data_IF_964002220077
#
_entry.id   IF_964002220077
#
_cell.length_a   1.000
_cell.length_b   1.000
_cell.length_c   1.000
_cell.angle_alpha   90.00
_cell.angle_beta   90.00
_cell.angle_gamma   90.00
#
_symmetry.space_group_name_H-M   'P 1'
#
loop_
_entity.id
_entity.type
_entity.pdbx_description
1 polymer ?
#
# COMPACT_ATOMS: atom_id res chain seq x y z
N UNK A 1 0.88 2.16 -12.35
CA UNK A 1 2.26 2.11 -11.09
C UNK A 1 2.55 0.77 -11.49
N UNK A 2 1.45 -0.47 -11.69
CA UNK A 2 2.16 -1.91 -11.35
C UNK A 2 3.16 -1.75 -12.69
N UNK A 3 2.63 -2.07 -13.60
CA UNK A 3 3.71 -1.94 -14.99
C UNK A 3 4.98 -0.86 -14.86
N UNK A 4 4.73 0.10 -14.11
CA UNK A 4 6.07 0.91 -14.08
C UNK A 4 6.85 0.32 -13.52
N UNK A 5 6.13 -0.26 -11.85
CA UNK A 5 7.35 -0.90 -11.12
C UNK A 5 8.22 -2.45 -11.77
N UNK A 6 6.85 -3.05 -12.25
CA UNK A 6 7.77 -3.85 -13.36
C UNK A 6 8.92 -3.53 -14.56
N UNK A 7 8.34 -2.50 -14.82
CA UNK A 7 9.38 -2.16 -16.14
C UNK A 7 10.92 -1.47 -15.71
N UNK A 8 10.95 -0.67 -14.45
CA UNK A 8 12.08 0.28 -13.73
C UNK A 8 12.51 -0.78 -12.68
N UNK A 9 12.14 -1.89 -12.13
CA UNK A 9 12.86 -2.53 -10.89
C UNK A 9 12.60 -3.82 -11.27
N UNK A 10 12.23 -4.79 -12.40
CA UNK A 10 12.96 -5.90 -13.14
C UNK A 10 14.14 -6.21 -12.28
N UNK A 11 15.03 -5.45 -12.46
CA UNK A 11 16.29 -6.23 -11.86
C UNK A 11 16.45 -6.60 -10.50
N UNK A 12 14.83 -5.94 -9.29
CA UNK A 12 15.05 -6.26 -7.84
C UNK A 12 13.71 -7.01 -7.58
N UNK A 13 13.26 -7.86 -8.59
CA UNK A 13 12.45 -8.78 -8.26
C UNK A 13 12.81 -10.29 -7.39
N UNK A 14 12.38 -10.23 -6.27
CA UNK A 14 12.61 -11.49 -6.04
C UNK A 14 11.73 -12.44 -5.79
N UNK A 15 10.44 -12.37 -6.04
CA UNK A 15 9.35 -12.98 -6.13
C UNK A 15 8.35 -12.30 -7.42
N UNK A 16 7.40 -13.17 -7.85
CA UNK A 16 6.41 -12.38 -8.62
C UNK A 16 5.54 -11.18 -7.58
N UNK A 17 5.19 -10.08 -7.18
CA UNK A 17 5.11 -9.15 -6.80
C UNK A 17 5.61 -8.82 -5.18
N UNK A 18 6.51 -9.64 -4.96
CA UNK A 18 7.78 -9.30 -3.80
C UNK A 18 8.51 -8.65 -4.23
N UNK A 19 8.86 -6.73 -4.42
CA UNK A 19 9.98 -5.96 -5.06
C UNK A 19 10.82 -5.72 -4.32
N UNK A 20 12.01 -5.11 -3.91
CA UNK A 20 12.70 -4.60 -2.96
C UNK A 20 12.37 -3.02 -3.41
N UNK A 21 11.45 -3.10 -4.48
CA UNK A 21 10.99 -1.33 -4.18
C UNK A 21 9.34 -1.45 -4.76
N UNK A 22 8.84 -1.31 -3.94
CA UNK A 22 7.12 -1.78 -4.57
C UNK A 22 6.48 -0.43 -4.39
N UNK A 23 6.30 0.62 -5.42
CA UNK A 23 5.61 1.47 -5.40
C UNK A 23 4.21 1.10 -5.15
N UNK A 24 3.37 0.21 -5.67
CA UNK A 24 1.61 -0.18 -5.80
C UNK A 24 1.56 0.14 -4.47
N UNK A 25 2.59 0.06 -2.70
CA UNK A 25 2.37 0.04 -1.41
C UNK A 25 1.91 1.52 -1.13
N UNK A 26 2.82 2.37 -1.80
CA UNK A 26 1.93 3.67 -1.38
C UNK A 26 1.32 4.46 -1.95
N UNK A 27 0.62 4.01 -3.40
CA UNK A 27 -0.25 4.18 -3.61
C UNK A 27 -1.25 3.48 -2.70
N UNK A 28 -1.29 2.60 -2.18
CA UNK A 28 -2.50 1.70 -1.99
C UNK A 28 -2.67 2.75 -0.24
N UNK A 29 -1.98 3.04 0.62
CA UNK A 29 -1.74 3.64 1.66
C UNK A 29 -1.91 4.60 1.11
N UNK A 30 -1.53 5.81 0.64
CA UNK A 30 -2.11 6.86 0.44
C UNK A 30 -4.08 6.90 -0.38
N UNK A 31 -4.25 5.86 -0.87
CA UNK A 31 -5.79 6.00 -1.33
C UNK A 31 -6.65 5.81 -0.14
N UNK A 32 -5.81 5.03 0.76
CA UNK A 32 -7.04 4.86 2.16
C UNK A 32 -6.95 6.14 2.46
N UNK A 33 -5.76 6.75 2.82
CA UNK A 33 -5.80 8.20 4.28
C UNK A 33 -6.26 9.12 3.22
N UNK A 34 -6.27 9.20 1.95
CA UNK A 34 -7.29 10.36 1.00
C UNK A 34 -8.74 10.01 0.97
N UNK A 35 -9.39 8.78 0.76
CA UNK A 35 -10.66 8.58 0.09
C UNK A 35 -11.48 7.29 1.38
N UNK A 36 -10.77 7.26 2.57
CA UNK A 36 -11.05 6.30 3.79
C UNK A 36 -12.06 5.04 2.97
N UNK A 37 -13.07 4.84 3.17
CA UNK A 37 -13.69 3.83 2.70
C UNK A 37 -13.86 3.07 1.13
N UNK A 38 -14.06 4.26 0.64
CA UNK A 38 -14.43 4.46 -0.86
C UNK A 38 -12.85 3.97 -1.59
N UNK A 39 -11.36 4.37 -1.29
CA UNK A 39 -10.57 4.19 -1.46
C UNK A 39 -10.28 2.30 -1.20
N UNK A 40 -10.44 1.98 0.25
CA UNK A 40 -10.63 0.53 0.10
C UNK A 40 -11.29 -0.26 -0.70
N UNK A 41 -12.46 0.10 -1.58
CA UNK A 41 -13.26 -0.29 -2.09
C UNK A 41 -12.79 -0.46 -3.61
N UNK A 42 -11.86 1.05 -3.91
CA UNK A 42 -11.66 0.79 -4.79
C UNK A 42 -10.27 0.02 -5.01
N UNK A 43 -9.38 0.13 -4.19
CA UNK A 43 -8.48 -0.81 -3.88
C UNK A 43 -8.81 -2.01 -4.11
N UNK A 44 -9.95 -2.85 -3.42
CA UNK A 44 -10.30 -3.91 -3.99
C UNK A 44 -11.12 -4.59 -4.95
N UNK A 45 -11.53 -3.89 -5.73
CA UNK A 45 -11.79 -3.70 -6.58
C UNK A 45 -10.49 -3.78 -8.30
N UNK A 46 -10.00 -3.14 -7.88
CA UNK A 46 -8.72 -2.75 -9.02
C UNK A 46 -8.06 -4.25 -8.47
N UNK A 47 -8.07 -4.63 -7.32
CA UNK A 47 -6.52 -5.53 -7.03
C UNK A 47 -7.18 -6.86 -7.34
N UNK A 48 -8.64 -7.18 -7.19
CA UNK A 48 -9.55 -8.03 -7.82
C UNK A 48 -9.27 -8.61 -9.54
N UNK A 49 -9.51 -7.38 -10.06
CA UNK A 49 -9.05 -7.11 -11.35
C UNK A 49 -7.76 -7.71 -11.75
N UNK A 50 -6.54 -7.41 -10.82
CA UNK A 50 -5.30 -7.83 -11.29
C UNK A 50 -4.52 -8.69 -10.86
N UNK A 51 -5.69 -9.34 -10.18
CA UNK A 51 -5.47 -10.85 -9.50
C UNK A 51 -5.76 -11.47 -10.09
N UNK A 52 -7.35 -11.86 -10.96
CA UNK A 52 -8.14 -13.01 -11.94
C UNK A 52 -7.48 -12.76 -12.78
N UNK A 53 -6.98 -11.56 -13.65
CA UNK A 53 -6.77 -11.17 -15.28
C UNK A 53 -4.83 -11.17 -15.18
N UNK A 54 -4.13 -10.82 -14.61
CA UNK A 54 -3.02 -11.00 -14.63
C UNK A 54 -2.23 -11.82 -13.31
N UNK A 55 -2.18 -11.67 -12.63
CA UNK A 55 -1.27 -12.78 -11.40
C UNK A 55 -1.54 -14.20 -11.51
N UNK A 56 -2.81 -14.07 -11.22
CA UNK A 56 -2.96 -15.78 -11.06
C UNK A 56 -4.76 -16.25 -11.47
N UNK A 57 -4.87 -16.51 -12.80
CA UNK A 57 -5.92 -16.24 -13.76
C UNK A 57 -6.28 -18.03 -13.28
N UNK A 58 -5.19 -18.88 -13.13
CA UNK A 58 -5.51 -20.00 -13.02
C UNK A 58 -6.30 -20.46 -11.37
N UNK A 59 -5.64 -19.66 -10.89
CA UNK A 59 -5.90 -20.01 -9.27
C UNK A 59 -6.86 -18.70 -8.39
N UNK A 60 -7.95 -19.12 -8.45
CA UNK A 60 -9.36 -18.26 -8.46
C UNK A 60 -9.74 -17.71 -6.93
N UNK A 61 -8.68 -19.26 -6.20
CA UNK A 61 -8.79 -18.68 -4.70
C UNK A 61 -7.55 -17.94 -4.11
N UNK A 62 -6.76 -17.98 -4.49
CA UNK A 62 -5.50 -17.07 -4.04
C UNK A 62 -5.71 -15.74 -5.03
N UNK A 63 -6.28 -15.61 -6.14
CA UNK A 63 -6.82 -14.64 -7.00
C UNK A 63 -7.93 -13.63 -5.88
N UNK A 64 -9.15 -14.16 -5.49
CA UNK A 64 -9.70 -14.03 -4.53
C UNK A 64 -9.12 -12.91 -3.00
N UNK A 65 -8.38 -14.03 -2.53
CA UNK A 65 -7.73 -13.84 -1.48
C UNK A 65 -6.89 -12.87 -1.53
N UNK A 66 -5.95 -12.92 -2.67
CA UNK A 66 -4.95 -11.63 -2.79
C UNK A 66 -5.42 -10.22 -2.65
N UNK A 67 -6.36 -10.42 -3.28
CA UNK A 67 -7.46 -8.91 -3.56
C UNK A 67 -7.46 -8.44 -2.16
N UNK A 68 -8.35 -9.21 -1.48
CA UNK A 68 -8.77 -9.10 -0.01
C UNK A 68 -7.40 -8.66 0.77
N UNK A 69 -6.33 -9.55 0.71
CA UNK A 69 -5.20 -9.02 1.73
C UNK A 69 -5.08 -7.56 1.25
N UNK A 70 -4.71 -7.35 -0.34
CA UNK A 70 -4.05 -6.19 -0.73
C UNK A 70 -4.95 -4.88 -0.39
N UNK A 71 -6.01 -5.39 -0.40
CA UNK A 71 -6.83 -3.77 0.46
C UNK A 71 -6.96 -3.85 2.00
N UNK A 72 -6.62 -4.91 2.57
CA UNK A 72 -7.18 -4.98 3.89
C UNK A 72 -5.92 -4.49 4.92
N UNK A 73 -5.50 -4.88 4.20
CA UNK A 73 -3.59 -4.03 4.96
C UNK A 73 -3.47 -2.54 5.03
N UNK A 74 -3.65 -1.45 3.82
CA UNK A 74 -3.68 -0.43 4.34
C UNK A 74 -4.98 0.25 4.81
N UNK A 75 -6.47 -0.48 4.88
CA UNK A 75 -7.72 -0.10 5.25
C UNK A 75 -7.69 -0.45 7.00
N UNK A 76 -7.07 -1.64 7.15
CA UNK A 76 -6.53 -1.89 9.08
C UNK A 76 -5.50 -0.39 9.34
N UNK A 77 -5.10 -0.28 8.60
CA UNK A 77 -4.00 1.08 8.93
C UNK A 77 -4.68 2.53 9.19
N UNK A 78 -5.66 2.55 8.13
CA UNK A 78 -6.50 4.25 8.04
C UNK A 78 -7.66 3.83 9.01
N UNK A 79 -8.48 2.69 9.82
CA UNK A 79 -9.13 2.44 10.49
C UNK A 79 -8.39 2.93 11.99
N UNK A 80 -7.07 2.31 12.14
CA UNK A 80 -5.95 2.22 13.52
C UNK A 80 -5.98 4.02 13.22
N UNK A 81 -5.53 4.72 12.28
CA UNK A 81 -4.97 5.86 12.41
C UNK A 81 -6.54 7.15 12.67
N UNK A 82 -7.83 6.47 12.20
CA UNK A 82 -8.81 7.16 12.08
C UNK A 82 -9.21 7.09 13.61
N UNK A 83 -9.30 5.79 14.90
CA UNK A 83 -9.57 5.84 15.64
C UNK A 83 -8.45 6.29 17.31
N UNK A 84 -7.20 6.71 16.74
CA UNK A 84 -6.04 6.95 17.30
C UNK A 84 -6.10 8.33 17.40
N UNK A 85 -6.56 9.08 16.07
CA UNK A 85 -5.89 10.48 15.72
C UNK A 85 -6.94 11.16 15.23
N UNK A 86 -8.46 10.29 14.86
CA UNK A 86 -9.61 11.18 15.05
C UNK A 86 -9.37 11.49 13.42
N UNK A 87 -9.07 10.34 12.44
CA UNK A 87 -8.63 11.12 10.85
C UNK A 87 -10.22 10.84 10.44
N UNK A 88 -10.13 12.65 9.77
CA UNK A 88 -11.51 12.17 8.52
C UNK A 88 -10.83 12.15 7.18
N UNK A 89 -11.46 11.65 6.22
CA UNK A 89 -10.75 11.95 4.90
C UNK A 89 -10.18 13.45 4.51
N UNK A 90 -9.52 13.46 4.80
CA UNK A 90 -8.62 14.87 4.76
C UNK A 90 -6.99 14.63 6.08
N UNK A 91 -6.06 14.70 4.95
CA UNK A 91 -4.15 14.47 5.36
C UNK A 91 -4.32 16.22 5.98
N UNK A 92 -4.98 16.80 6.17
CA UNK A 92 -4.80 18.07 6.63
C UNK A 92 -4.60 18.00 8.18
N UNK A 93 -4.67 17.06 9.20
CA UNK A 93 -4.59 16.85 10.26
C UNK A 93 -3.16 15.84 10.93
N UNK A 94 -2.99 15.00 9.79
CA UNK A 94 -2.04 14.61 9.67
C UNK A 94 -0.51 15.30 9.84
N UNK A 95 0.18 14.81 10.91
CA UNK A 95 1.91 15.66 11.05
C UNK A 95 3.00 14.53 10.27
N UNK A 96 3.69 15.24 9.52
CA UNK A 96 4.97 14.38 9.15
C UNK A 96 5.52 13.31 10.23
N UNK A 97 5.72 13.06 11.18
CA UNK A 97 5.33 12.26 12.48
C UNK A 97 4.41 11.09 12.21
N UNK A 98 3.07 11.53 12.55
CA UNK A 98 1.88 10.27 12.15
C UNK A 98 2.38 9.76 10.55
N UNK A 99 2.61 10.45 9.82
CA UNK A 99 2.80 9.74 8.22
C UNK A 99 3.54 9.21 8.70
N UNK A 100 4.59 9.22 9.15
CA UNK A 100 6.23 7.82 8.88
C UNK A 100 5.53 7.05 9.76
N UNK A 101 4.70 7.31 11.08
CA UNK A 101 4.30 5.67 11.53
C UNK A 101 3.37 5.24 11.12
N UNK A 102 2.14 5.82 9.90
CA UNK A 102 1.42 5.03 9.47
C UNK A 102 2.19 4.39 8.02
N UNK A 103 3.07 4.92 7.38
CA UNK A 103 4.22 4.01 6.75
C UNK A 103 4.30 3.18 7.19
N UNK A 104 5.37 3.25 8.51
CA UNK A 104 5.80 1.91 8.93
C UNK A 104 5.05 0.58 9.14
N UNK A 105 3.93 1.35 10.22
CA UNK A 105 2.67 0.40 10.26
C UNK A 105 2.01 -0.43 9.25
N UNK A 106 1.97 0.26 7.81
CA UNK A 106 1.63 -0.51 7.07
C UNK A 106 2.53 -1.22 6.10
N UNK A 107 3.63 -0.75 5.83
CA UNK A 107 4.64 -1.92 5.46
C UNK A 107 4.93 -3.11 6.46
N UNK A 108 4.70 -2.82 7.61
CA UNK A 108 4.68 -4.36 8.85
C UNK A 108 3.01 -4.87 8.38
N UNK A 109 2.03 -4.25 8.73
CA UNK A 109 0.65 -5.26 8.41
C UNK A 109 0.48 -5.72 7.13
N UNK A 110 1.03 -5.28 5.51
CA UNK A 110 0.69 -5.67 4.73
C UNK A 110 1.50 -6.96 4.40
N UNK A 111 2.72 -6.94 4.76
CA UNK A 111 3.37 -8.01 4.06
C UNK A 111 2.73 -9.03 5.58
N UNK A 112 2.72 -8.92 6.74
CA UNK A 112 2.15 -9.64 7.92
C UNK A 112 0.76 -10.78 7.17
N UNK A 113 -0.34 -9.74 6.92
CA UNK A 113 -1.32 -10.37 6.41
C UNK A 113 -1.11 -11.72 5.16
N UNK A 114 0.13 -10.52 4.23
CA UNK A 114 0.00 -12.05 3.23
C UNK A 114 0.69 -12.81 3.76
N UNK A 115 1.53 -13.36 4.59
CA UNK A 115 2.54 -14.11 4.61
C UNK A 115 1.85 -15.02 5.98
N UNK A 116 0.70 -14.41 6.30
CA UNK A 116 -0.45 -15.28 7.68
C UNK A 116 -0.56 -16.10 6.64
N UNK A 117 -1.24 -15.23 5.84
CA UNK A 117 -1.99 -16.55 4.50
C UNK A 117 -0.92 -17.50 3.84
N UNK A 118 0.09 -17.04 3.56
CA UNK A 118 0.85 -18.32 2.90
C UNK A 118 1.34 -19.17 4.03
N UNK A 119 1.14 -19.13 5.38
CA UNK A 119 1.49 -20.20 6.17
C UNK A 119 0.22 -20.86 6.24
N UNK A 120 -1.07 -20.35 6.07
CA UNK A 120 -2.30 -21.30 6.35
C UNK A 120 -2.02 -22.11 4.92
N UNK A 121 -1.26 -22.13 4.08
CA UNK A 121 -0.98 -22.93 2.81
C UNK A 121 -0.12 -23.90 2.62
N UNK A 122 0.70 -23.78 4.06
CA UNK A 122 1.37 -24.66 4.00
C UNK A 122 3.51 -24.19 3.43
N UNK A 123 3.39 -22.69 3.28
CA UNK A 123 4.84 -22.66 3.03
C UNK A 123 5.97 -22.78 3.95
N UNK A 124 7.05 -23.09 3.17
CA UNK A 124 7.91 -22.70 4.02
C UNK A 124 8.63 -21.27 3.72
N UNK A 125 9.70 -21.12 4.72
CA UNK A 125 10.86 -20.19 4.62
C UNK A 125 9.99 -18.87 4.53
N UNK A 126 8.90 -18.58 5.01
CA UNK A 126 8.19 -17.25 4.85
C UNK A 126 8.79 -15.70 5.66
N UNK A 127 10.09 -16.04 6.43
CA UNK A 127 10.44 -15.00 6.95
C UNK A 127 11.57 -14.49 5.97
N UNK A 128 12.30 -15.13 4.77
CA UNK A 128 12.64 -13.65 3.79
C UNK A 128 11.96 -13.22 3.28
N UNK A 129 10.81 -14.36 2.81
CA UNK A 129 9.98 -12.81 1.55
C UNK A 129 9.06 -12.30 2.80
N UNK A 130 8.96 -12.34 3.90
CA UNK A 130 8.43 -11.26 4.83
C UNK A 130 9.67 -10.09 5.11
N UNK A 131 10.91 -10.01 4.63
CA UNK A 131 11.54 -9.21 5.29
C UNK A 131 12.02 -8.10 3.68
N UNK A 132 11.74 -9.17 2.44
CA UNK A 132 11.76 -8.21 1.30
C UNK A 132 10.74 -7.48 1.13
N UNK A 133 9.41 -8.10 1.19
CA UNK A 133 8.49 -7.26 1.12
C UNK A 133 8.08 -6.35 1.90
N UNK A 134 8.49 -6.17 3.35
CA UNK A 134 8.56 -5.47 4.29
C UNK A 134 9.49 -4.21 3.81
N UNK A 135 10.62 -4.29 3.25
CA UNK A 135 11.79 -3.69 2.73
C UNK A 135 11.21 -3.12 1.57
N UNK A 136 10.56 -3.70 0.65
CA UNK A 136 9.78 -2.75 -0.64
C UNK A 136 8.73 -2.36 -0.20
N UNK A 137 7.52 -2.27 0.62
CA UNK A 137 6.55 -1.79 0.96
C UNK A 137 7.05 -0.31 1.33
N UNK A 138 8.02 -0.34 2.50
CA UNK A 138 8.52 0.68 3.04
C UNK A 138 9.28 1.74 2.12
N UNK A 139 10.35 1.07 1.07
CA UNK A 139 10.61 1.94 0.58
C UNK A 139 9.89 2.65 -0.68
N UNK A 140 8.92 1.81 -1.01
CA UNK A 140 8.39 2.08 -2.28
C UNK A 140 7.08 2.80 -1.91
N UNK A 141 6.56 2.97 -0.25
CA UNK A 141 5.62 4.00 0.07
C UNK A 141 6.32 5.28 0.55
N UNK A 142 7.53 5.19 1.09
CA UNK A 142 8.39 6.40 1.07
C UNK A 142 8.54 7.52 -0.32
N UNK A 143 9.26 6.58 -0.69
CA UNK A 143 9.65 7.12 -2.22
C UNK A 143 8.05 8.12 -2.83
N UNK A 144 6.48 6.96 -2.76
CA UNK A 144 6.00 7.67 -3.35
C UNK A 144 5.37 8.71 -2.27
N UNK A 145 5.05 8.60 -1.15
CA UNK A 145 4.73 9.77 -0.31
C UNK A 145 5.51 11.02 -0.25
N UNK A 146 6.52 11.20 -0.78
CA UNK A 146 7.38 12.16 -0.99
C UNK A 146 7.60 12.74 -1.89
N UNK A 147 7.26 11.79 -3.06
CA UNK A 147 7.27 12.36 -4.55
C UNK A 147 5.97 13.12 -4.47
N UNK A 148 4.70 12.94 -3.99
CA UNK A 148 3.92 13.43 -4.04
C UNK A 148 4.02 15.03 -3.58
N UNK A 149 4.76 14.65 -2.31
CA UNK A 149 4.71 15.54 -1.22
C UNK A 149 5.74 16.74 -2.31
N UNK A 150 6.62 16.47 -3.03
CA UNK A 150 7.47 17.51 -3.94
C UNK A 150 6.75 18.00 -5.00
N UNK A 151 5.68 17.27 -5.72
CA UNK A 151 4.67 17.79 -6.76
C UNK A 151 4.04 18.27 -5.94
N UNK A 152 3.32 18.76 -4.89
CA UNK A 152 2.40 19.65 -4.56
C UNK A 152 3.22 20.63 -4.07
N UNK A 153 4.74 20.89 -3.74
CA UNK A 153 5.59 22.35 -3.07
C UNK A 153 5.24 22.89 -4.37
N UNK A 154 5.46 22.46 -5.98
CA UNK A 154 5.11 22.85 -6.89
C UNK A 154 4.15 23.93 -7.33
N UNK A 155 2.98 23.83 -7.00
CA UNK A 155 1.78 24.21 -6.86
C UNK A 155 1.33 25.11 -6.58
N UNK A 156 1.19 26.46 -6.88
CA UNK A 156 1.25 27.49 -6.10
C UNK A 156 0.13 28.03 -5.40
N UNK A 157 0.23 27.89 -3.79
CA UNK A 157 -0.65 28.38 -2.80
C UNK A 157 -1.77 29.57 -3.39
N UNK A 158 -3.11 29.29 -3.42
CA UNK A 158 -3.76 30.48 -4.05
C UNK A 158 -3.91 31.63 -2.58
N UNK A 159 -3.83 32.78 -2.78
CA UNK A 159 -3.97 33.81 -1.78
C UNK A 159 -4.79 33.73 -0.72
N UNK A 160 -4.44 33.32 0.37
CA UNK A 160 -5.64 33.18 1.43
C UNK A 160 -6.04 34.59 1.45
N UNK A 161 -7.12 34.64 1.42
CA UNK A 161 -8.04 35.93 1.41
C UNK A 161 -8.66 35.79 3.13
N UNK A 162 -8.12 36.75 3.26
CA UNK A 162 -8.23 36.89 5.23
C UNK A 162 -10.22 37.04 4.96
N UNK A 163 -10.67 36.32 5.81
CA UNK A 163 -12.13 36.63 6.68
C UNK A 163 -11.76 35.52 8.04
#
# INVERSE_FOLDING_TARGET
MLAINEWLFTRFEFARGINWIYLPAGIRLLSTLLFAEAGAIGLLLVSWLVCFFYFFPDDPVRSFAGGILAALGPYLVYRGAQHRYGLHASLATLTPQRLLLLIVAYSVASPLLMHLWFALQGKEGLLQGFLVMFIGDLSGTLLVIYTVKAALSFIPTPPTSLR
#
